data_IF_274137681027
#
_entry.id   IF_274137681027
#
_cell.length_a   1.000
_cell.length_b   1.000
_cell.length_c   1.000
_cell.angle_alpha   90.00
_cell.angle_beta   90.00
_cell.angle_gamma   90.00
#
_symmetry.space_group_name_H-M   'P 1'
#
loop_
_entity.id
_entity.type
_entity.pdbx_description
1 polymer ?
#
# COMPACT_ATOMS: atom_id res chain seq x y z
N UNK A 1 9.04 -12.15 55.63
CA UNK A 1 9.23 -12.36 54.16
C UNK A 1 10.39 -11.43 53.09
N UNK A 2 10.69 -12.45 52.79
CA UNK A 2 12.08 -12.08 51.71
C UNK A 2 11.26 -11.15 50.05
N UNK A 3 11.38 -9.84 50.19
CA UNK A 3 11.11 -9.09 49.33
C UNK A 3 11.78 -9.77 47.79
N UNK A 4 10.80 -10.21 47.32
CA UNK A 4 11.24 -10.81 45.91
C UNK A 4 11.38 -9.21 45.00
N UNK A 5 12.54 -9.48 44.52
CA UNK A 5 13.75 -8.31 43.84
C UNK A 5 12.81 -8.91 42.23
N UNK A 6 12.53 -7.70 41.45
CA UNK A 6 12.43 -8.32 40.12
C UNK A 6 13.87 -8.46 39.26
N UNK A 7 13.41 -9.28 38.33
CA UNK A 7 14.51 -9.87 37.23
C UNK A 7 14.41 -9.41 36.32
N UNK A 8 15.98 -8.69 36.06
CA UNK A 8 16.38 -7.58 35.57
C UNK A 8 16.32 -8.06 33.84
N UNK A 9 15.60 -6.93 32.37
CA UNK A 9 16.35 -7.49 31.10
C UNK A 9 17.73 -8.10 31.33
N UNK A 10 18.32 -8.89 30.28
CA UNK A 10 19.04 -9.86 30.05
C UNK A 10 19.06 -10.54 30.89
N UNK A 11 18.04 -11.11 31.98
CA UNK A 11 17.92 -12.10 32.88
C UNK A 11 17.13 -12.60 32.70
N UNK A 12 15.85 -12.27 31.97
CA UNK A 12 14.60 -12.90 32.08
C UNK A 12 14.03 -14.30 31.87
N UNK A 13 12.97 -15.10 32.42
CA UNK A 13 12.88 -16.55 32.25
C UNK A 13 12.93 -16.50 30.28
N UNK A 14 11.82 -15.55 29.76
CA UNK A 14 12.12 -15.56 28.37
C UNK A 14 13.51 -15.51 27.57
N UNK A 15 14.10 -15.13 28.26
CA UNK A 15 15.82 -14.65 27.87
C UNK A 15 16.51 -15.79 27.97
N UNK A 16 16.23 -16.54 29.67
CA UNK A 16 17.27 -17.48 29.12
C UNK A 16 16.57 -18.75 28.68
N UNK A 17 15.77 -19.32 28.64
CA UNK A 17 14.97 -20.00 27.68
C UNK A 17 13.39 -19.49 26.70
N UNK A 18 13.37 -19.36 25.68
CA UNK A 18 12.69 -18.55 24.88
C UNK A 18 11.63 -19.63 24.36
N UNK A 19 11.91 -20.72 24.45
CA UNK A 19 10.81 -21.97 24.46
C UNK A 19 10.16 -22.22 26.00
N UNK A 20 10.07 -21.55 26.50
CA UNK A 20 9.61 -21.45 28.31
C UNK A 20 7.86 -21.08 27.59
N UNK A 21 7.22 -21.78 27.98
CA UNK A 21 5.46 -21.08 27.40
C UNK A 21 4.65 -20.91 28.88
N UNK A 22 4.89 -21.66 30.48
CA UNK A 22 4.56 -21.13 31.33
C UNK A 22 5.27 -20.98 32.01
N UNK A 23 5.18 -20.12 33.27
CA UNK A 23 6.25 -19.62 34.00
C UNK A 23 4.89 -19.42 35.47
N UNK A 24 5.19 -19.83 36.84
CA UNK A 24 4.74 -19.48 37.99
C UNK A 24 5.67 -18.42 38.14
N UNK A 25 5.01 -16.90 38.44
CA UNK A 25 5.77 -15.92 39.55
C UNK A 25 4.77 -15.22 40.23
N UNK A 26 5.66 -14.17 40.96
CA UNK A 26 4.95 -13.51 41.87
C UNK A 26 4.92 -11.63 41.36
N UNK A 27 3.43 -11.41 41.73
CA UNK A 27 3.29 -9.91 41.47
C UNK A 27 4.08 -9.32 42.39
N UNK A 28 5.13 -8.35 41.98
CA UNK A 28 6.15 -7.26 42.87
C UNK A 28 4.84 -5.69 42.98
N UNK A 29 4.14 -5.25 41.85
CA UNK A 29 3.94 -4.01 42.21
C UNK A 29 2.67 -4.11 40.93
N UNK A 30 1.42 -3.36 41.32
CA UNK A 30 0.37 -3.26 40.31
C UNK A 30 -0.28 -1.27 40.71
N UNK A 31 -0.54 -0.80 39.46
CA UNK A 31 -0.63 0.72 39.25
C UNK A 31 -1.50 0.58 38.24
N UNK A 32 -1.97 1.90 38.21
CA UNK A 32 -2.87 2.04 37.27
C UNK A 32 -2.25 2.62 35.81
N UNK A 33 -2.15 2.44 35.04
CA UNK A 33 -1.83 2.86 33.61
C UNK A 33 -2.51 4.02 32.71
N UNK A 34 -1.78 4.54 32.71
CA UNK A 34 -2.32 5.82 32.09
C UNK A 34 -1.50 5.84 30.42
N UNK A 35 -2.04 5.34 29.44
CA UNK A 35 -1.22 5.27 28.01
C UNK A 35 -1.27 6.97 28.05
N UNK A 36 0.31 6.76 27.29
CA UNK A 36 0.80 8.32 27.29
C UNK A 36 0.62 9.24 26.19
N UNK A 37 -0.07 8.61 25.83
CA UNK A 37 -1.19 8.80 24.04
C UNK A 37 -1.98 10.04 24.63
N UNK A 38 -2.64 9.94 26.06
CA UNK A 38 -3.60 10.98 26.69
C UNK A 38 -3.33 12.83 26.83
N UNK A 39 -2.00 13.04 26.50
CA UNK A 39 -1.66 14.34 27.15
C UNK A 39 -1.72 14.58 25.63
N UNK A 40 -1.56 14.34 24.44
CA UNK A 40 -1.27 14.41 22.80
C UNK A 40 -2.29 14.68 22.20
N UNK A 41 -3.84 13.93 22.77
CA UNK A 41 -4.76 13.85 22.46
C UNK A 41 -5.50 15.09 22.52
N UNK A 42 -5.14 15.74 24.04
CA UNK A 42 -5.51 17.45 24.28
C UNK A 42 -5.56 18.47 23.04
N UNK A 43 -4.51 18.25 22.82
CA UNK A 43 -4.01 19.16 21.92
C UNK A 43 -4.59 19.42 20.42
N UNK A 44 -5.28 17.82 19.79
CA UNK A 44 -5.46 17.45 18.53
C UNK A 44 -7.18 17.46 18.53
N UNK A 45 -7.85 17.30 19.87
CA UNK A 45 -9.42 17.64 19.77
C UNK A 45 -9.93 18.61 19.87
N UNK A 46 -9.53 19.79 19.52
CA UNK A 46 -10.10 21.15 19.55
C UNK A 46 -10.64 21.15 18.06
N UNK A 47 -10.21 20.53 17.07
CA UNK A 47 -11.17 20.26 15.63
C UNK A 47 -11.26 19.16 15.26
N UNK A 48 -12.17 18.38 15.65
CA UNK A 48 -13.43 17.75 15.11
C UNK A 48 -14.65 17.07 15.81
N UNK A 49 -15.70 17.29 15.67
CA UNK A 49 -17.03 16.89 16.52
C UNK A 49 -17.16 15.55 15.98
N UNK A 50 -17.84 14.77 17.19
CA UNK A 50 -19.10 13.33 17.06
C UNK A 50 -17.99 12.25 16.21
N UNK A 51 -17.48 11.16 17.53
CA UNK A 51 -17.31 9.91 16.94
C UNK A 51 -17.62 9.26 18.43
N UNK A 52 -18.62 8.50 18.57
CA UNK A 52 -18.69 7.91 19.69
C UNK A 52 -17.27 6.87 20.34
N UNK A 53 -16.82 7.88 21.57
CA UNK A 53 -15.48 7.30 21.88
C UNK A 53 -16.63 6.31 23.02
N UNK A 54 -16.36 4.87 22.99
CA UNK A 54 -16.00 3.96 24.25
C UNK A 54 -15.52 4.13 25.15
N UNK A 55 -15.91 4.08 26.51
CA UNK A 55 -15.58 4.80 27.75
C UNK A 55 -13.89 3.84 28.12
N UNK A 56 -13.00 4.68 27.85
CA UNK A 56 -11.49 4.32 28.12
C UNK A 56 -11.63 3.05 29.54
N UNK A 57 -11.47 1.41 28.90
CA UNK A 57 -11.07 1.15 30.21
C UNK A 57 -10.03 1.20 30.61
N UNK A 58 -9.87 1.43 32.01
CA UNK A 58 -9.01 1.52 32.86
C UNK A 58 -8.15 0.04 32.80
N UNK A 59 -6.88 0.46 32.80
CA UNK A 59 -5.71 -0.65 32.26
C UNK A 59 -4.69 -0.46 33.68
N UNK A 60 -4.11 -1.69 34.34
CA UNK A 60 -3.37 -1.49 35.48
C UNK A 60 -2.06 -1.94 34.82
N UNK A 61 -1.03 -1.55 35.06
CA UNK A 61 0.67 -2.06 35.04
C UNK A 61 0.72 -2.79 36.19
N UNK A 62 1.26 -4.30 35.83
CA UNK A 62 1.49 -5.21 36.66
C UNK A 62 3.10 -5.61 36.36
N UNK A 63 4.27 -5.17 37.63
CA UNK A 63 5.55 -5.95 38.00
C UNK A 63 5.47 -7.23 38.05
N UNK A 64 6.37 -8.28 37.90
CA UNK A 64 6.23 -9.52 37.73
C UNK A 64 7.66 -9.85 38.33
N UNK A 65 7.85 -10.51 39.33
CA UNK A 65 8.96 -11.12 40.01
C UNK A 65 10.53 -11.81 38.76
N UNK A 66 9.27 -12.24 37.96
CA UNK A 66 10.23 -12.93 36.53
C UNK A 66 9.17 -12.71 35.65
N UNK A 67 9.41 -12.89 34.57
CA UNK A 67 8.45 -13.10 33.05
C UNK A 67 8.99 -13.85 32.39
N UNK A 68 7.80 -14.55 31.25
CA UNK A 68 8.12 -15.27 29.74
C UNK A 68 7.83 -14.30 28.94
N UNK A 69 6.69 -13.30 29.13
CA UNK A 69 6.23 -12.33 28.15
C UNK A 69 7.78 -11.69 28.23
N UNK A 70 8.45 -11.13 26.26
CA UNK A 70 9.59 -10.62 25.96
C UNK A 70 8.64 -9.02 26.52
N UNK A 71 9.56 -7.96 27.34
CA UNK A 71 8.61 -6.67 27.00
C UNK A 71 9.66 -6.12 25.57
N UNK A 72 9.03 -5.47 24.44
CA UNK A 72 9.73 -4.93 23.64
C UNK A 72 11.12 -4.33 23.94
N UNK A 73 12.06 -4.55 22.80
CA UNK A 73 13.54 -4.65 22.51
C UNK A 73 14.27 -5.40 21.61
N UNK A 74 15.50 -4.25 21.27
CA UNK A 74 16.38 -4.56 20.26
C UNK A 74 15.59 -4.53 18.57
N UNK A 75 14.76 -3.96 18.59
CA UNK A 75 13.74 -4.00 17.54
C UNK A 75 12.79 -5.23 17.35
N UNK A 76 12.82 -6.27 18.28
CA UNK A 76 11.86 -7.37 18.62
C UNK A 76 10.74 -6.35 19.25
N UNK A 77 9.21 -6.98 18.65
CA UNK A 77 8.13 -6.47 19.36
C UNK A 77 7.72 -7.59 20.61
N UNK A 78 7.10 -6.62 21.46
CA UNK A 78 6.72 -7.51 22.41
C UNK A 78 5.56 -8.65 22.52
N UNK A 79 5.90 -9.74 23.68
CA UNK A 79 4.36 -11.06 23.58
C UNK A 79 3.54 -10.42 23.51
N UNK A 80 2.84 -11.24 23.58
CA UNK A 80 1.21 -11.49 24.22
C UNK A 80 0.89 -12.49 24.68
N UNK A 81 0.24 -12.96 25.97
CA UNK A 81 -0.26 -13.77 26.77
C UNK A 81 -1.47 -13.56 27.73
N UNK A 82 -1.22 -14.25 28.37
CA UNK A 82 -2.08 -14.41 30.26
C UNK A 82 -1.58 -14.20 31.40
N UNK A 83 -1.97 -13.56 32.34
CA UNK A 83 -1.68 -13.84 33.50
C UNK A 83 -2.77 -14.34 34.23
N UNK A 84 -2.80 -15.79 34.42
CA UNK A 84 -3.90 -16.92 35.02
C UNK A 84 -3.72 -16.44 36.92
N UNK A 85 -4.72 -15.92 37.67
CA UNK A 85 -4.73 -15.88 39.13
C UNK A 85 -5.13 -17.28 39.80
N UNK A 86 -4.72 -16.96 41.08
CA UNK A 86 -4.77 -18.69 41.71
C UNK A 86 -6.87 -18.92 41.92
N UNK A 87 -7.55 -18.31 40.86
CA UNK A 87 -8.72 -18.89 41.16
C UNK A 87 -9.27 -19.55 39.72
N UNK A 88 -7.96 -19.10 38.97
CA UNK A 88 -7.90 -20.12 37.41
C UNK A 88 -8.50 -18.73 36.57
N UNK A 89 -9.22 -17.46 37.23
CA UNK A 89 -9.51 -16.36 36.43
C UNK A 89 -8.07 -16.18 35.13
N UNK A 90 -8.38 -15.80 33.97
CA UNK A 90 -7.39 -15.52 33.27
C UNK A 90 -7.29 -13.89 32.19
N UNK A 91 -6.26 -13.44 32.65
CA UNK A 91 -6.34 -12.13 32.53
C UNK A 91 -5.48 -11.60 31.06
N UNK A 92 -5.73 -11.06 29.77
CA UNK A 92 -4.89 -11.28 28.91
C UNK A 92 -4.48 -9.91 29.03
N UNK A 93 -2.42 -10.35 28.45
CA UNK A 93 -1.73 -9.12 28.71
C UNK A 93 -1.89 -8.07 27.12
N UNK A 94 -2.39 -7.01 27.47
CA UNK A 94 -2.35 -6.20 25.85
C UNK A 94 -0.97 -5.85 25.31
N UNK A 95 -0.21 -5.64 26.64
CA UNK A 95 1.47 -5.32 26.46
C UNK A 95 2.03 -5.25 27.27
N UNK A 96 3.54 -5.75 27.07
CA UNK A 96 4.34 -5.91 27.89
C UNK A 96 5.38 -4.53 27.60
N UNK A 97 5.77 -3.69 28.50
CA UNK A 97 6.26 -2.60 28.40
C UNK A 97 7.76 -2.86 29.16
N UNK A 98 8.76 -2.38 28.57
CA UNK A 98 10.46 -2.25 29.20
C UNK A 98 10.13 -0.86 29.99
N UNK A 99 10.21 -0.84 31.09
CA UNK A 99 10.71 -0.02 31.90
C UNK A 99 12.17 0.13 32.88
N UNK A 100 12.59 0.24 32.01
CA UNK A 100 14.39 1.15 32.26
C UNK A 100 15.31 -0.70 32.20
N UNK A 101 14.79 -1.45 33.52
CA UNK A 101 15.47 -3.13 33.29
C UNK A 101 14.53 -3.72 34.10
N UNK A 102 13.38 -3.51 34.06
CA UNK A 102 12.43 -4.56 34.41
C UNK A 102 10.58 -4.62 33.00
N UNK A 103 10.31 -5.45 33.46
CA UNK A 103 8.78 -5.55 32.40
C UNK A 103 7.77 -5.55 33.28
N UNK A 104 6.97 -4.47 32.57
CA UNK A 104 5.51 -3.89 32.65
C UNK A 104 4.92 -4.77 32.14
N UNK A 105 3.63 -5.15 32.68
CA UNK A 105 2.29 -6.28 31.90
C UNK A 105 1.47 -5.20 32.31
N UNK A 106 0.18 -4.92 30.74
CA UNK A 106 -0.45 -3.54 30.79
C UNK A 106 -1.68 -4.88 30.89
N UNK A 107 -2.61 -4.98 31.51
CA UNK A 107 -3.97 -5.93 32.35
C UNK A 107 -5.15 -5.36 32.53
N UNK A 108 -6.42 -5.57 31.69
CA UNK A 108 -7.60 -5.11 32.24
C UNK A 108 -8.10 -4.58 33.75
N UNK A 109 -7.16 -5.68 34.83
CA UNK A 109 -7.67 -5.80 36.23
C UNK A 109 -6.64 -5.60 36.94
N UNK A 110 -6.97 -5.28 38.41
CA UNK A 110 -5.95 -4.97 39.17
C UNK A 110 -5.74 -6.40 39.58
N UNK A 111 -3.89 -6.72 40.09
CA UNK A 111 -3.79 -8.04 40.80
C UNK A 111 -2.99 -7.56 42.12
N UNK A 112 -3.57 -7.78 43.34
CA UNK A 112 -2.59 -7.44 44.63
C UNK A 112 -1.29 -8.17 44.41
N UNK A 113 -0.41 -7.21 45.10
CA UNK A 113 1.18 -7.49 44.94
C UNK A 113 1.10 -8.63 46.07
N UNK A 114 1.73 -9.26 46.00
CA UNK A 114 2.55 -10.85 46.67
C UNK A 114 1.74 -12.30 46.45
N UNK A 115 0.68 -11.81 45.27
CA UNK A 115 -0.52 -12.94 44.67
C UNK A 115 0.59 -13.93 43.68
N UNK A 116 0.42 -15.14 43.88
CA UNK A 116 1.38 -16.13 42.82
C UNK A 116 0.07 -16.13 41.78
N UNK A 117 1.38 -16.11 40.45
CA UNK A 117 0.56 -16.15 39.21
C UNK A 117 1.10 -17.28 38.47
N UNK A 118 0.60 -17.37 37.29
CA UNK A 118 1.08 -18.40 35.97
C UNK A 118 1.07 -17.55 34.82
N UNK A 119 2.38 -17.38 34.40
CA UNK A 119 2.29 -16.92 32.97
C UNK A 119 2.05 -17.61 32.64
N UNK A 120 1.12 -17.41 30.37
CA UNK A 120 0.92 -18.53 30.11
C UNK A 120 1.13 -17.13 28.42
N UNK A 121 2.24 -17.59 27.45
CA UNK A 121 2.47 -17.30 26.38
C UNK A 121 1.70 -17.26 24.94
N UNK A 122 1.59 -15.95 24.57
CA UNK A 122 1.15 -16.20 23.10
C UNK A 122 1.99 -17.43 22.68
N UNK A 123 2.16 -18.44 21.98
CA UNK A 123 3.08 -19.46 21.53
C UNK A 123 3.34 -18.72 20.07
N UNK A 124 2.31 -18.88 19.27
CA UNK A 124 1.87 -18.71 17.99
C UNK A 124 2.89 -17.29 17.37
N UNK A 125 2.19 -16.35 18.10
CA UNK A 125 2.62 -14.63 18.11
C UNK A 125 4.43 -14.98 18.57
N UNK A 126 4.85 -16.06 19.82
CA UNK A 126 6.10 -15.71 20.30
C UNK A 126 7.01 -16.81 19.01
N UNK A 127 6.67 -17.81 18.22
CA UNK A 127 7.58 -18.02 17.55
C UNK A 127 7.42 -17.31 16.23
N UNK A 128 6.48 -17.02 15.82
CA UNK A 128 6.75 -15.96 14.69
C UNK A 128 7.51 -15.11 15.01
N UNK A 129 7.67 -14.20 15.77
CA UNK A 129 8.49 -13.31 15.96
C UNK A 129 9.98 -13.30 16.29
N UNK A 130 10.14 -15.20 16.68
CA UNK A 130 11.41 -15.73 16.96
C UNK A 130 11.92 -16.02 15.51
N UNK A 131 10.89 -16.54 14.38
CA UNK A 131 11.28 -16.76 13.21
C UNK A 131 12.12 -15.30 12.49
N UNK A 132 11.47 -14.41 12.86
CA UNK A 132 11.67 -12.86 11.87
C UNK A 132 12.78 -12.20 12.49
N UNK A 133 12.92 -12.55 13.97
CA UNK A 133 14.06 -11.90 14.39
C UNK A 133 15.42 -13.24 14.05
N UNK A 134 15.42 -14.10 14.40
CA UNK A 134 16.47 -14.87 14.29
C UNK A 134 16.92 -14.84 12.53
N UNK A 135 15.41 -14.95 11.42
CA UNK A 135 16.10 -15.00 10.23
C UNK A 135 16.96 -13.57 9.70
N UNK A 136 16.31 -12.26 10.29
CA UNK A 136 16.80 -10.66 10.16
C UNK A 136 18.85 -11.09 11.07
N UNK A 137 18.77 -11.77 11.85
CA UNK A 137 20.23 -11.98 11.86
C UNK A 137 20.87 -12.98 11.00
N UNK A 138 20.39 -13.99 10.58
CA UNK A 138 20.68 -14.53 9.59
C UNK A 138 21.03 -14.10 8.33
N UNK A 139 20.29 -13.28 7.90
CA UNK A 139 20.20 -12.42 6.58
C UNK A 139 21.17 -11.69 6.70
N UNK A 140 21.54 -11.11 7.78
CA UNK A 140 22.25 -9.74 7.77
C UNK A 140 23.72 -10.57 7.90
N UNK A 141 23.95 -11.17 8.38
CA UNK A 141 25.39 -12.25 8.12
C UNK A 141 25.77 -12.35 7.06
N UNK A 142 24.59 -13.05 6.17
CA UNK A 142 24.88 -13.28 4.46
C UNK A 142 25.34 -12.06 4.01
N UNK A 143 24.26 -11.35 3.86
CA UNK A 143 24.80 -9.30 3.63
C UNK A 143 25.72 -9.52 3.43
N UNK A 144 26.30 -9.19 4.70
CA UNK A 144 27.61 -8.90 5.02
C UNK A 144 28.94 -9.55 4.29
N UNK A 145 28.71 -10.80 3.93
CA UNK A 145 29.81 -11.52 2.66
C UNK A 145 29.70 -10.92 1.47
N UNK A 146 28.84 -9.71 1.46
CA UNK A 146 28.49 -9.39 0.09
C UNK A 146 28.98 -7.56 0.22
N UNK A 147 29.60 -7.37 1.24
CA UNK A 147 29.59 -5.55 1.32
C UNK A 147 28.48 -4.99 1.78
N UNK A 148 27.26 -5.44 2.51
CA UNK A 148 26.14 -5.18 2.07
C UNK A 148 26.03 -4.61 3.87
N UNK A 149 26.41 -3.76 4.50
CA UNK A 149 26.34 -3.64 5.86
C UNK A 149 24.55 -3.57 6.22
N UNK A 150 24.34 -3.97 7.39
CA UNK A 150 23.07 -3.75 7.41
C UNK A 150 22.25 -2.22 8.49
N UNK A 151 22.09 -1.30 7.65
CA UNK A 151 21.97 0.02 8.18
C UNK A 151 20.83 -0.03 9.83
N UNK A 152 19.72 -0.40 9.16
CA UNK A 152 18.71 -0.29 10.06
C UNK A 152 17.77 -1.89 9.56
N UNK A 153 16.84 -2.14 10.23
CA UNK A 153 15.78 -3.42 10.29
C UNK A 153 14.56 -2.47 10.63
N UNK A 154 13.39 -3.68 10.45
CA UNK A 154 12.45 -3.34 11.18
C UNK A 154 11.32 -4.91 11.05
N UNK A 155 10.87 -5.49 11.95
CA UNK A 155 9.83 -6.62 12.05
C UNK A 155 8.17 -6.34 12.11
N UNK A 156 7.75 -5.99 11.52
CA UNK A 156 6.23 -5.53 11.17
C UNK A 156 5.76 -6.40 10.91
N UNK A 157 4.10 -6.93 11.18
CA UNK A 157 2.89 -7.75 11.42
C UNK A 157 3.68 -8.80 10.58
N UNK A 158 3.89 -8.45 9.15
CA UNK A 158 3.77 -9.60 7.76
C UNK A 158 4.54 -9.07 7.04
N UNK A 159 5.36 -8.12 6.75
CA UNK A 159 6.45 -8.26 5.67
C UNK A 159 7.59 -7.01 6.27
N UNK A 160 8.59 -7.56 6.51
CA UNK A 160 9.90 -6.79 7.59
C UNK A 160 11.03 -6.27 6.29
N UNK A 161 11.91 -5.57 6.72
CA UNK A 161 12.95 -4.88 5.68
C UNK A 161 14.04 -4.82 6.58
N UNK A 162 15.27 -5.36 5.59
CA UNK A 162 16.16 -4.48 6.12
C UNK A 162 16.94 -3.32 4.78
N UNK A 163 17.43 -2.60 5.45
CA UNK A 163 17.93 -1.08 5.00
C UNK A 163 19.54 -1.35 4.72
N UNK A 164 19.56 -1.66 3.43
CA UNK A 164 21.32 -1.84 2.85
C UNK A 164 21.76 -0.37 2.46
N UNK A 165 23.07 -0.03 2.02
CA UNK A 165 24.01 1.04 1.75
C UNK A 165 23.19 1.65 0.42
N UNK A 166 22.64 0.60 -0.77
CA UNK A 166 22.15 0.81 -2.13
C UNK A 166 21.72 -0.40 -2.33
N UNK A 167 21.00 -0.50 -3.40
CA UNK A 167 20.38 -1.49 -4.39
C UNK A 167 21.06 -2.24 -4.66
N UNK A 168 20.72 -3.58 -4.54
CA UNK A 168 21.13 -4.64 -5.20
C UNK A 168 20.31 -5.42 -6.54
N UNK A 169 21.41 -5.85 -7.03
CA UNK A 169 20.44 -6.73 -8.47
C UNK A 169 20.00 -7.71 -8.01
N UNK A 170 18.72 -8.10 -8.99
CA UNK A 170 18.10 -9.45 -8.59
C UNK A 170 18.97 -10.33 -8.56
N UNK A 171 19.46 -10.33 -9.56
CA UNK A 171 20.68 -11.71 -9.52
C UNK A 171 21.03 -12.24 -8.10
N UNK A 172 21.62 -11.11 -7.68
CA UNK A 172 22.41 -10.96 -6.09
C UNK A 172 21.29 -11.83 -4.94
N UNK A 173 20.02 -10.85 -5.28
CA UNK A 173 18.73 -10.99 -4.23
C UNK A 173 18.51 -12.56 -4.44
N UNK A 174 18.77 -13.35 -5.64
CA UNK A 174 18.31 -14.28 -5.78
C UNK A 174 19.64 -15.42 -5.36
N UNK A 175 20.55 -14.87 -5.19
CA UNK A 175 21.75 -15.35 -4.53
C UNK A 175 22.03 -15.73 -2.52
N UNK A 176 21.73 -14.38 -2.57
CA UNK A 176 21.47 -14.23 -0.91
C UNK A 176 20.14 -15.19 -0.76
N UNK A 177 18.83 -14.91 -1.06
CA UNK A 177 17.60 -15.80 -0.79
C UNK A 177 18.03 -17.42 -0.62
N UNK A 178 19.28 -17.77 -1.69
CA UNK A 178 19.12 -19.35 -1.90
C UNK A 178 20.73 -19.68 -0.60
N UNK A 179 21.45 -18.64 -0.51
CA UNK A 179 22.26 -18.98 0.44
C UNK A 179 22.18 -18.81 1.81
N UNK A 180 21.07 -17.88 2.23
CA UNK A 180 20.17 -18.18 3.11
C UNK A 180 19.45 -19.07 3.79
N UNK A 181 19.02 -19.83 2.81
CA UNK A 181 18.06 -21.05 2.76
C UNK A 181 18.61 -22.38 3.05
N UNK A 182 20.05 -22.29 2.34
CA UNK A 182 21.25 -22.92 2.41
C UNK A 182 21.55 -23.45 3.72
N UNK A 183 21.39 -22.09 4.43
CA UNK A 183 22.12 -21.98 6.12
C UNK A 183 20.92 -22.35 6.73
N UNK A 184 19.50 -22.52 6.62
CA UNK A 184 18.43 -23.10 7.13
C UNK A 184 18.47 -24.35 7.11
N UNK A 185 18.74 -24.95 5.62
CA UNK A 185 18.11 -26.68 5.28
C UNK A 185 19.86 -27.51 6.43
N UNK A 186 21.08 -26.18 6.70
CA UNK A 186 22.26 -26.76 7.40
C UNK A 186 21.81 -26.99 8.92
N UNK A 187 20.81 -26.34 9.51
CA UNK A 187 20.67 -26.15 10.57
C UNK A 187 21.60 -25.71 11.92
N UNK A 188 22.32 -24.34 11.36
CA UNK A 188 23.32 -24.61 12.22
C UNK A 188 22.81 -24.07 13.98
N UNK A 189 23.61 -24.30 15.15
CA UNK A 189 23.31 -24.33 15.98
C UNK A 189 23.13 -22.66 16.44
N UNK A 190 22.67 -22.25 17.73
CA UNK A 190 21.92 -20.78 17.85
C UNK A 190 21.81 -20.85 19.55
N UNK A 191 23.40 -19.97 19.54
CA UNK A 191 23.73 -20.22 21.10
C UNK A 191 23.39 -18.70 21.68
N UNK A 192 23.21 -18.56 22.65
CA UNK A 192 23.25 -17.12 23.68
C UNK A 192 24.32 -17.46 24.93
N UNK A 193 25.38 -16.60 24.94
CA UNK A 193 26.18 -16.29 25.39
C UNK A 193 26.31 -15.10 26.07
N UNK A 194 27.16 -14.76 27.15
CA UNK A 194 27.26 -13.33 28.03
C UNK A 194 28.60 -13.01 27.93
N UNK A 195 29.11 -11.83 27.56
CA UNK A 195 30.26 -11.34 27.03
C UNK A 195 31.71 -12.33 27.57
N UNK A 196 32.00 -12.07 29.15
CA UNK A 196 32.89 -13.02 29.72
C UNK A 196 32.62 -14.96 29.28
N UNK A 197 31.55 -14.91 29.04
CA UNK A 197 31.72 -16.32 28.49
C UNK A 197 32.27 -16.40 26.45
N UNK A 198 32.21 -14.74 25.85
CA UNK A 198 32.59 -14.94 24.27
C UNK A 198 33.76 -14.91 23.67
N UNK A 199 34.58 -13.93 25.37
CA UNK A 199 35.75 -14.11 25.31
C UNK A 199 36.57 -13.53 24.10
N UNK A 200 35.92 -12.28 23.28
CA UNK A 200 36.24 -11.67 22.30
C UNK A 200 36.06 -10.14 22.79
N UNK A 201 36.40 -9.04 21.83
CA UNK A 201 36.28 -7.81 21.67
C UNK A 201 34.56 -7.56 21.10
N UNK A 202 33.03 -6.92 21.26
CA UNK A 202 32.17 -6.66 21.43
C UNK A 202 31.87 -5.39 20.94
N UNK A 203 31.27 -4.53 20.04
CA UNK A 203 31.04 -3.84 19.07
C UNK A 203 29.73 -3.65 20.12
N UNK A 204 29.42 -2.82 21.20
CA UNK A 204 28.48 -2.63 21.71
C UNK A 204 28.03 -1.05 21.21
N UNK A 205 28.27 -0.34 20.19
CA UNK A 205 27.62 1.28 19.60
C UNK A 205 26.15 0.91 19.13
N UNK A 206 25.78 -0.42 19.12
CA UNK A 206 24.40 -0.67 18.81
C UNK A 206 23.28 -0.51 20.27
N UNK A 207 24.40 -0.31 21.33
CA UNK A 207 23.30 -0.27 22.56
C UNK A 207 22.31 0.69 22.58
N UNK A 208 21.61 0.58 23.24
CA UNK A 208 20.90 2.33 23.89
C UNK A 208 21.70 2.53 24.89
N UNK A 209 21.30 4.01 24.79
CA UNK A 209 21.91 4.92 25.51
C UNK A 209 21.10 4.87 27.14
N UNK A 210 19.75 4.22 27.21
CA UNK A 210 19.24 4.18 28.19
C UNK A 210 19.73 2.91 28.48
N UNK A 211 20.10 2.23 27.99
CA UNK A 211 20.64 0.87 28.48
C UNK A 211 21.48 1.13 29.54
N UNK A 212 21.60 0.68 30.77
CA UNK A 212 22.63 0.48 32.16
C UNK A 212 23.21 -0.87 32.19
N UNK A 213 24.31 -0.83 31.01
CA UNK A 213 24.97 -1.83 31.09
C UNK A 213 26.18 -2.01 32.24
N UNK A 214 26.26 -1.26 33.56
CA UNK A 214 26.47 -1.43 34.79
C UNK A 214 26.00 -2.71 35.58
N UNK A 215 25.03 -2.08 35.03
CA UNK A 215 23.48 -3.25 35.91
C UNK A 215 22.54 -4.07 35.07
N UNK A 216 22.98 -3.95 33.79
CA UNK A 216 22.09 -5.11 32.86
C UNK A 216 22.89 -6.05 32.83
N UNK A 217 22.89 -6.99 31.92
CA UNK A 217 23.14 -8.14 30.98
C UNK A 217 23.22 -7.99 29.72
N UNK A 218 24.15 -8.02 29.21
CA UNK A 218 24.72 -8.27 27.74
C UNK A 218 24.51 -9.59 27.14
N UNK A 219 23.59 -9.61 26.24
CA UNK A 219 23.59 -11.03 25.62
C UNK A 219 24.04 -11.14 24.24
N UNK A 220 24.71 -12.03 24.01
CA UNK A 220 25.48 -12.43 22.24
C UNK A 220 24.48 -13.62 21.72
N UNK A 221 24.46 -13.18 20.60
CA UNK A 221 23.74 -14.55 19.87
C UNK A 221 24.37 -14.50 18.62
N UNK A 222 24.83 -15.89 18.87
CA UNK A 222 25.79 -17.13 18.18
C UNK A 222 25.18 -17.67 17.17
N UNK A 223 25.43 -17.23 16.03
CA UNK A 223 24.84 -18.55 14.76
C UNK A 223 25.81 -19.16 14.49
N UNK A 224 26.05 -20.57 15.06
CA UNK A 224 27.37 -21.36 14.25
C UNK A 224 28.70 -20.67 14.34
N UNK A 225 29.32 -20.49 13.09
CA UNK A 225 30.59 -19.31 13.40
C UNK A 225 30.22 -18.45 12.16
N UNK A 226 29.19 -18.16 12.16
CA UNK A 226 28.50 -17.40 10.77
C UNK A 226 28.63 -16.38 11.30
N UNK A 227 27.93 -15.84 12.28
CA UNK A 227 27.41 -14.28 13.07
C UNK A 227 27.41 -14.71 14.68
N UNK A 228 27.54 -13.48 15.42
CA UNK A 228 27.90 -12.99 16.86
C UNK A 228 27.60 -11.69 16.87
N UNK A 229 26.64 -11.17 17.54
CA UNK A 229 26.01 -10.13 17.97
C UNK A 229 24.92 -9.83 19.07
N UNK A 230 25.67 -8.74 19.63
CA UNK A 230 24.91 -8.37 20.94
C UNK A 230 23.36 -8.41 20.41
N UNK A 231 22.29 -8.87 21.10
CA UNK A 231 21.34 -8.67 20.80
C UNK A 231 20.56 -9.33 22.29
N UNK A 232 19.29 -8.41 22.55
CA UNK A 232 18.60 -8.59 23.87
C UNK A 232 16.92 -9.49 23.64
N UNK A 233 16.49 -9.73 22.40
CA UNK A 233 15.49 -10.89 21.84
C UNK A 233 15.49 -11.91 22.11
N UNK A 234 15.00 -12.85 21.38
CA UNK A 234 14.25 -14.31 21.92
C UNK A 234 14.37 -14.87 20.73
N UNK A 235 15.49 -15.98 20.36
CA UNK A 235 15.58 -16.53 19.37
C UNK A 235 15.39 -18.00 19.44
N UNK A 236 15.53 -18.68 18.06
CA UNK A 236 15.22 -20.03 18.00
C UNK A 236 16.94 -20.90 18.42
N UNK A 237 16.87 -22.15 18.58
CA UNK A 237 17.79 -22.82 19.44
C UNK A 237 18.49 -23.51 17.41
N UNK A 238 18.22 -23.40 16.50
CA UNK A 238 18.65 -23.65 15.31
C UNK A 238 18.14 -22.90 13.84
N UNK A 239 19.01 -22.37 13.04
CA UNK A 239 18.53 -22.13 11.81
C UNK A 239 17.35 -22.53 11.22
N UNK A 240 17.19 -24.22 11.22
CA UNK A 240 16.31 -24.98 10.55
C UNK A 240 14.78 -25.24 10.82
N UNK A 241 15.02 -24.08 12.50
CA UNK A 241 13.63 -23.56 13.27
C UNK A 241 12.85 -22.45 12.31
N UNK A 242 13.81 -21.91 11.73
CA UNK A 242 13.00 -20.84 10.95
C UNK A 242 12.79 -20.94 9.22
N UNK A 243 12.42 -22.45 9.31
CA UNK A 243 11.93 -23.50 8.03
C UNK A 243 12.48 -22.61 6.54
N UNK A 244 11.84 -21.39 6.56
CA UNK A 244 11.98 -20.69 5.10
C UNK A 244 12.44 -19.17 5.52
N UNK A 245 13.06 -18.65 4.66
CA UNK A 245 13.09 -17.29 4.30
C UNK A 245 12.35 -17.04 2.83
N UNK A 246 11.79 -16.00 2.47
CA UNK A 246 11.69 -15.17 1.36
C UNK A 246 11.62 -13.61 1.20
N UNK A 247 13.19 -13.16 0.34
CA UNK A 247 13.37 -12.26 -0.13
C UNK A 247 11.89 -11.76 -0.94
N UNK A 248 11.39 -10.33 -0.96
CA UNK A 248 10.74 -9.92 -1.61
C UNK A 248 10.94 -8.92 -3.10
N UNK A 249 10.35 -7.89 -2.24
CA UNK A 249 10.66 -6.52 -3.33
C UNK A 249 11.65 -5.73 -2.20
N UNK A 250 12.58 -4.69 -3.86
CA UNK A 250 13.26 -3.60 -2.91
C UNK A 250 12.60 -2.15 -2.96
N UNK A 251 13.31 -1.10 -2.32
CA UNK A 251 12.07 -0.19 -2.17
C UNK A 251 13.10 0.75 -2.05
N UNK A 252 14.04 1.76 -3.19
CA UNK A 252 14.75 2.87 -2.92
C UNK A 252 14.12 3.82 -1.63
N UNK A 253 14.68 4.24 -0.75
CA UNK A 253 14.77 5.50 -0.08
C UNK A 253 16.26 6.28 0.06
N UNK A 254 15.68 7.71 1.01
CA UNK A 254 16.86 9.02 1.20
C UNK A 254 17.86 8.34 0.86
N UNK A 255 19.03 9.29 0.46
CA UNK A 255 20.74 8.69 0.68
C UNK A 255 21.35 7.88 -0.01
N UNK A 256 20.31 7.04 -1.15
CA UNK A 256 20.88 6.02 -1.83
C UNK A 256 20.43 4.95 -1.50
N UNK A 257 20.43 4.45 -0.35
CA UNK A 257 19.92 3.18 0.57
C UNK A 257 18.54 2.70 -0.14
N UNK A 258 18.54 1.50 -0.04
CA UNK A 258 17.63 0.53 -0.38
C UNK A 258 17.22 -0.64 0.82
N UNK A 259 15.96 -0.64 0.65
CA UNK A 259 14.88 -1.41 1.66
C UNK A 259 14.84 -3.03 1.21
N UNK A 260 15.32 -3.50 1.60
CA UNK A 260 15.11 -5.33 1.05
C UNK A 260 13.61 -5.71 1.94
N UNK A 261 12.99 -6.26 1.14
CA UNK A 261 12.22 -7.05 2.13
C UNK A 261 11.81 -8.25 2.16
N UNK A 262 11.12 -9.01 3.40
CA UNK A 262 11.91 -10.08 3.36
C UNK A 262 10.67 -10.47 4.39
N UNK A 263 10.59 -11.88 4.68
CA UNK A 263 9.34 -12.88 5.40
C UNK A 263 10.30 -14.38 5.81
N UNK A 264 9.71 -14.69 7.11
CA UNK A 264 10.46 -15.67 7.24
C UNK A 264 9.37 -16.68 8.04
N UNK A 265 9.35 -18.32 8.36
CA UNK A 265 8.72 -19.51 8.50
C UNK A 265 7.10 -19.21 8.29
N UNK A 266 6.32 -19.22 9.38
CA UNK A 266 5.21 -19.23 9.12
C UNK A 266 4.56 -18.37 8.67
N UNK A 267 4.98 -16.93 8.31
CA UNK A 267 4.73 -15.82 7.07
C UNK A 267 4.58 -16.44 6.05
N UNK A 268 6.18 -17.11 5.43
CA UNK A 268 6.19 -17.36 4.01
C UNK A 268 5.14 -18.54 3.28
N UNK A 269 4.72 -19.04 4.48
CA UNK A 269 3.38 -20.51 4.33
C UNK A 269 2.02 -19.35 4.36
N UNK A 270 1.71 -18.26 4.61
CA UNK A 270 0.80 -17.69 4.66
C UNK A 270 0.87 -16.83 3.60
N UNK A 271 1.83 -15.94 3.15
CA UNK A 271 2.18 -15.03 2.02
C UNK A 271 1.66 -16.31 0.82
N UNK A 272 2.44 -17.25 0.77
CA UNK A 272 2.04 -18.45 -0.65
C UNK A 272 0.71 -18.38 -0.67
N UNK A 273 0.02 -18.88 0.39
CA UNK A 273 -1.07 -18.87 0.35
C UNK A 273 -2.23 -17.84 -0.64
N UNK A 274 -1.89 -16.91 0.09
CA UNK A 274 -2.39 -15.21 -0.21
C UNK A 274 -2.16 -15.33 -2.24
N UNK A 275 -0.95 -15.51 -1.89
CA UNK A 275 -0.62 -15.05 -3.81
C UNK A 275 -1.45 -16.14 -4.49
N UNK A 276 -1.03 -17.63 -4.29
CA UNK A 276 -2.25 -18.52 -4.90
C UNK A 276 -3.55 -18.19 -4.47
N UNK A 277 -3.93 -18.00 -3.91
CA UNK A 277 -5.37 -17.47 -4.02
C UNK A 277 -5.56 -16.05 -4.84
N UNK A 278 -4.83 -15.52 -4.98
CA UNK A 278 -4.70 -14.12 -5.96
C UNK A 278 -5.05 -14.29 -7.45
N UNK A 279 -3.83 -15.53 -7.40
CA UNK A 279 -3.87 -15.88 -9.37
C UNK A 279 -4.89 -16.75 -9.39
N UNK A 280 -5.34 -17.91 -8.21
CA UNK A 280 -6.14 -18.64 -9.21
C UNK A 280 -7.27 -17.99 -9.42
N UNK A 281 -8.27 -16.99 -8.27
CA UNK A 281 -8.95 -15.61 -8.92
C UNK A 281 -9.14 -15.39 -9.66
N UNK A 282 -8.00 -14.75 -10.02
CA UNK A 282 -7.87 -14.00 -11.96
C UNK A 282 -7.52 -14.89 -12.86
N UNK A 283 -7.37 -16.29 -12.72
CA UNK A 283 -6.69 -17.21 -13.88
C UNK A 283 -8.32 -18.37 -13.94
N UNK A 284 -8.95 -18.18 -12.75
CA UNK A 284 -10.54 -18.76 -13.45
C UNK A 284 -11.40 -17.86 -13.20
N UNK A 285 -11.67 -16.45 -13.30
CA UNK A 285 -12.48 -15.68 -12.82
C UNK A 285 -12.48 -14.46 -13.71
N UNK A 286 -11.27 -14.50 -14.22
CA UNK A 286 -10.77 -13.30 -15.45
C UNK A 286 -10.79 -13.65 -16.54
N UNK A 287 -9.86 -14.77 -16.48
CA UNK A 287 -8.90 -14.67 -17.69
C UNK A 287 -9.44 -16.65 -18.61
N UNK A 288 -10.00 -17.05 -17.64
CA UNK A 288 -10.33 -18.45 -17.77
C UNK A 288 -8.72 -19.10 -18.19
N UNK A 289 -8.09 -19.53 -17.59
CA UNK A 289 -6.66 -19.77 -18.03
C UNK A 289 -6.37 -20.57 -16.83
N UNK A 290 -5.19 -21.26 -17.43
CA UNK A 290 -3.96 -21.98 -16.15
C UNK A 290 -3.70 -20.91 -15.22
N UNK A 291 -3.02 -21.01 -14.31
CA UNK A 291 -1.92 -19.68 -13.35
C UNK A 291 -0.99 -19.75 -14.10
N UNK A 292 -0.49 -20.87 -14.71
CA UNK A 292 0.93 -20.74 -15.36
C UNK A 292 0.49 -19.93 -16.76
N UNK A 293 -0.39 -19.79 -17.32
CA UNK A 293 -0.89 -18.89 -18.43
C UNK A 293 -1.27 -17.53 -18.60
N UNK A 294 -1.70 -17.19 -17.09
CA UNK A 294 -1.77 -15.52 -16.42
C UNK A 294 -1.03 -14.47 -17.20
N UNK A 295 0.31 -14.93 -17.41
CA UNK A 295 0.93 -13.58 -18.24
C UNK A 295 0.75 -13.68 -19.47
N UNK A 296 1.34 -14.83 -20.10
CA UNK A 296 0.33 -14.62 -21.38
C UNK A 296 -1.21 -13.95 -21.64
N UNK A 297 -2.12 -14.91 -20.83
CA UNK A 297 -3.36 -14.27 -21.35
C UNK A 297 -3.45 -12.60 -21.16
N UNK A 298 -2.85 -11.95 -20.43
CA UNK A 298 -3.00 -10.49 -20.27
C UNK A 298 -2.20 -10.08 -21.00
N UNK A 299 -1.21 -10.48 -21.60
CA UNK A 299 -0.32 -10.16 -23.08
C UNK A 299 -1.43 -10.11 -24.25
N UNK A 300 -2.20 -11.07 -24.66
CA UNK A 300 -3.32 -11.39 -25.67
C UNK A 300 -4.32 -10.41 -24.82
N UNK A 301 -4.17 -10.43 -24.16
CA UNK A 301 -5.83 -9.04 -23.72
C UNK A 301 -5.14 -7.70 -24.01
N UNK A 302 -4.03 -7.76 -23.72
CA UNK A 302 -3.50 -6.31 -24.28
C UNK A 302 -3.21 -5.82 -25.61
N UNK A 303 -3.08 -6.79 -26.49
CA UNK A 303 -2.98 -6.55 -27.71
C UNK A 303 -4.46 -6.67 -28.02
N UNK A 304 -5.41 -7.32 -27.78
CA UNK A 304 -6.70 -6.97 -28.42
C UNK A 304 -7.09 -5.80 -28.09
N UNK A 305 -6.80 -5.09 -27.08
CA UNK A 305 -7.62 -3.89 -26.42
C UNK A 305 -6.89 -2.93 -27.47
N UNK A 306 -5.44 -3.17 -27.76
CA UNK A 306 -4.96 -2.15 -28.61
C UNK A 306 -5.88 -2.06 -30.30
N UNK A 307 -5.85 -3.62 -30.66
CA UNK A 307 -6.39 -3.87 -31.78
C UNK A 307 -7.89 -3.51 -31.45
N UNK A 308 -8.43 -3.53 -30.83
CA UNK A 308 -9.79 -3.03 -30.66
C UNK A 308 -10.17 -1.35 -30.58
N UNK A 309 -9.03 -0.46 -30.03
CA UNK A 309 -9.10 1.15 -29.70
C UNK A 309 -8.74 1.50 -31.27
N UNK A 310 -7.92 0.86 -31.95
CA UNK A 310 -7.34 1.22 -33.56
C UNK A 310 -8.53 1.19 -34.06
N UNK A 311 -9.09 -0.20 -34.49
CA UNK A 311 -10.55 -0.36 -35.12
C UNK A 311 -11.42 0.86 -34.93
N UNK A 312 -11.80 1.08 -33.81
CA UNK A 312 -12.99 2.15 -33.08
C UNK A 312 -12.10 3.59 -33.91
N UNK A 313 -10.81 3.58 -33.81
CA UNK A 313 -10.44 4.64 -34.30
C UNK A 313 -10.86 5.05 -35.89
N UNK A 314 -10.51 3.77 -36.54
CA UNK A 314 -10.39 4.33 -37.67
C UNK A 314 -11.81 3.48 -38.62
N UNK A 315 -13.26 3.36 -38.15
CA UNK A 315 -14.59 3.44 -37.73
C UNK A 315 -15.25 4.96 -37.75
N UNK A 316 -14.47 5.56 -36.86
CA UNK A 316 -14.55 7.08 -36.32
C UNK A 316 -14.23 7.39 -37.32
N UNK A 317 -13.20 7.66 -37.91
CA UNK A 317 -12.75 8.37 -39.17
C UNK A 317 -13.34 8.16 -40.36
N UNK A 318 -13.88 7.28 -40.52
CA UNK A 318 -14.55 6.68 -41.67
C UNK A 318 -16.29 7.11 -42.04
N UNK A 319 -16.73 7.15 -40.02
CA UNK A 319 -18.09 7.63 -40.01
C UNK A 319 -18.14 9.20 -40.09
N UNK A 320 -16.96 9.83 -39.65
CA UNK A 320 -17.25 11.12 -40.00
C UNK A 320 -16.91 11.68 -41.18
N UNK A 321 -16.02 10.75 -42.43
CA UNK A 321 -15.89 10.91 -43.45
C UNK A 321 -17.35 11.13 -44.38
N UNK A 322 -18.04 9.93 -43.91
CA UNK A 322 -19.29 10.15 -44.33
C UNK A 322 -20.60 10.75 -43.99
N UNK A 323 -20.34 11.13 -42.97
CA UNK A 323 -21.33 12.56 -42.53
C UNK A 323 -20.92 13.94 -43.07
N UNK A 324 -19.34 14.16 -43.56
CA UNK A 324 -18.65 15.09 -43.69
C UNK A 324 -19.08 15.32 -45.59
N UNK A 325 -19.26 14.08 -45.96
CA UNK A 325 -19.81 14.10 -47.48
C UNK A 325 -21.41 14.11 -47.53
N UNK A 326 -22.12 13.90 -46.40
CA UNK A 326 -23.48 14.02 -46.42
C UNK A 326 -23.99 15.40 -46.15
N UNK A 327 -22.94 16.42 -45.20
CA UNK A 327 -22.91 17.82 -44.61
C UNK A 327 -22.41 18.78 -46.30
N UNK A 328 -21.33 18.07 -46.77
CA UNK A 328 -21.04 18.72 -47.85
C UNK A 328 -22.27 19.10 -49.29
N UNK A 329 -23.07 17.89 -49.25
CA UNK A 329 -23.74 17.91 -49.73
C UNK A 329 -25.25 18.69 -49.74
N UNK A 330 -25.09 18.67 -48.43
CA UNK A 330 -26.64 19.17 -47.90
C UNK A 330 -26.35 21.03 -48.36
N UNK A 331 -24.65 21.33 -48.20
CA UNK A 331 -24.52 22.73 -48.30
C UNK A 331 -24.54 23.30 -49.53
N UNK A 332 -24.86 22.14 -50.50
CA UNK A 332 -24.69 22.53 -51.87
C UNK A 332 -26.21 22.58 -52.33
N UNK A 333 -27.07 22.64 -51.66
CA UNK A 333 -28.59 22.22 -51.99
C UNK A 333 -29.39 23.64 -51.81
N UNK A 334 -28.89 24.74 -50.84
CA UNK A 334 -28.92 25.54 -50.45
C UNK A 334 -28.22 26.57 -49.77
N UNK A 335 -27.75 27.87 -50.25
CA UNK A 335 -26.97 28.41 -49.82
C UNK A 335 -27.56 29.84 -48.21
N UNK A 336 -26.85 29.46 -47.48
CA UNK A 336 -27.08 29.67 -46.30
C UNK A 336 -27.21 29.09 -45.08
N UNK A 337 -27.03 27.71 -45.37
CA UNK A 337 -27.40 26.43 -44.77
C UNK A 337 -26.84 26.19 -43.33
N UNK A 338 -27.56 25.87 -42.30
CA UNK A 338 -26.59 25.42 -41.06
C UNK A 338 -27.39 24.37 -40.93
N UNK A 339 -26.12 23.14 -40.52
CA UNK A 339 -25.92 21.95 -40.18
C UNK A 339 -25.31 21.91 -38.77
N UNK A 340 -25.90 20.65 -38.26
CA UNK A 340 -25.68 20.34 -36.63
C UNK A 340 -25.36 18.41 -36.89
N UNK A 341 -24.57 17.89 -36.35
CA UNK A 341 -24.08 16.70 -35.74
C UNK A 341 -24.06 16.61 -34.19
N UNK A 342 -24.70 15.81 -33.92
CA UNK A 342 -24.57 15.48 -32.19
C UNK A 342 -24.33 13.92 -32.32
N UNK A 343 -23.22 13.36 -31.18
CA UNK A 343 -22.94 12.46 -30.87
C UNK A 343 -22.89 12.26 -29.58
N UNK A 344 -23.78 11.17 -28.97
CA UNK A 344 -23.31 10.78 -27.38
C UNK A 344 -21.99 10.26 -27.01
N UNK A 345 -21.47 10.11 -27.96
CA UNK A 345 -20.02 9.27 -27.41
C UNK A 345 -19.04 10.74 -26.99
N UNK A 346 -17.88 10.25 -25.80
CA UNK A 346 -17.26 11.64 -26.15
C UNK A 346 -15.69 11.66 -26.72
N UNK A 347 -15.69 11.04 -28.10
CA UNK A 347 -14.54 10.98 -29.00
C UNK A 347 -14.00 12.29 -29.83
N UNK A 348 -13.22 13.31 -29.15
CA UNK A 348 -12.55 14.25 -30.05
C UNK A 348 -12.29 13.97 -31.21
N UNK A 349 -11.52 12.86 -31.06
CA UNK A 349 -10.91 12.49 -32.64
C UNK A 349 -12.40 12.43 -33.96
N UNK A 350 -13.43 11.73 -33.64
CA UNK A 350 -14.46 12.42 -34.89
C UNK A 350 -14.41 13.31 -34.99
N UNK A 351 -14.67 14.38 -34.51
CA UNK A 351 -14.56 16.04 -34.36
C UNK A 351 -13.84 16.36 -35.14
N UNK A 352 -12.68 16.17 -34.79
CA UNK A 352 -11.44 16.43 -35.84
C UNK A 352 -10.96 15.71 -37.09
N UNK A 353 -11.77 14.44 -37.10
CA UNK A 353 -11.68 13.95 -38.37
C UNK A 353 -12.20 14.32 -39.24
N UNK A 354 -13.85 14.67 -38.80
CA UNK A 354 -15.07 15.47 -39.75
C UNK A 354 -14.30 16.62 -40.18
N UNK A 355 -14.31 17.49 -39.52
CA UNK A 355 -13.69 18.89 -39.35
C UNK A 355 -12.60 18.89 -41.33
N UNK A 356 -11.55 18.16 -40.73
CA UNK A 356 -10.51 17.73 -41.90
C UNK A 356 -11.32 17.02 -43.23
N UNK A 357 -11.92 16.18 -43.10
CA UNK A 357 -12.45 15.68 -44.09
C UNK A 357 -13.44 16.11 -45.19
N UNK A 358 -14.53 17.58 -44.67
CA UNK A 358 -15.60 18.57 -44.69
C UNK A 358 -14.40 19.75 -45.70
N UNK A 359 -13.12 20.23 -44.92
CA UNK A 359 -12.09 21.02 -45.48
C UNK A 359 -11.78 20.45 -46.57
N UNK A 360 -11.46 18.84 -46.68
CA UNK A 360 -10.58 18.96 -47.79
C UNK A 360 -11.73 18.51 -48.85
N UNK A 361 -12.81 18.56 -48.80
CA UNK A 361 -14.56 18.34 -49.97
C UNK A 361 -14.38 19.41 -50.28
N UNK A 362 -14.15 20.73 -49.28
CA UNK A 362 -14.34 22.16 -49.93
C UNK A 362 -13.31 22.52 -51.07
N UNK A 363 -12.23 22.28 -50.37
CA UNK A 363 -10.70 22.45 -50.91
C UNK A 363 -10.55 22.07 -52.64
N UNK A 364 -11.20 20.73 -52.61
CA UNK A 364 -11.27 19.97 -53.42
C UNK A 364 -12.11 20.25 -54.64
N UNK A 365 -13.28 20.84 -54.61
CA UNK A 365 -14.58 21.60 -55.00
C UNK A 365 -14.08 23.28 -55.23
N UNK A 366 -13.60 23.52 -55.55
CA UNK A 366 -13.54 25.61 -55.75
C UNK A 366 -14.40 25.64 -55.87
N UNK A 367 -15.72 25.21 -57.20
CA UNK A 367 -16.41 25.77 -57.58
C UNK A 367 -17.88 25.84 -57.24
N UNK A 368 -18.27 24.63 -56.12
CA UNK A 368 -18.94 24.62 -55.15
C UNK A 368 -19.88 25.70 -54.11
N UNK A 369 -19.61 26.58 -54.46
CA UNK A 369 -20.22 28.00 -53.46
C UNK A 369 -20.53 27.95 -52.46
N UNK A 370 -19.33 26.79 -51.40
CA UNK A 370 -19.54 26.50 -50.31
C UNK A 370 -18.42 27.26 -49.68
N UNK A 371 -18.60 27.67 -48.54
CA UNK A 371 -17.45 29.07 -47.84
C UNK A 371 -17.83 29.08 -46.36
N UNK A 372 -16.96 28.13 -45.29
CA UNK A 372 -17.62 27.79 -44.58
C UNK A 372 -17.56 29.41 -43.69
N UNK A 373 -16.85 30.50 -44.16
CA UNK A 373 -16.39 31.71 -43.64
C UNK A 373 -17.77 33.20 -43.61
N UNK A 374 -18.73 32.67 -44.77
CA UNK A 374 -19.10 33.41 -45.29
C UNK A 374 -20.52 33.03 -45.20
N UNK A 375 -21.03 31.59 -46.07
CA UNK A 375 -22.52 31.43 -46.53
C UNK A 375 -22.60 29.86 -45.75
N UNK A 376 -21.94 29.39 -45.04
CA UNK A 376 -22.39 28.13 -44.71
C UNK A 376 -22.01 27.91 -42.73
N UNK A 377 -22.93 27.19 -41.78
CA UNK A 377 -22.64 26.73 -40.75
C UNK A 377 -23.01 25.36 -40.53
N UNK A 378 -21.68 24.75 -39.57
CA UNK A 378 -21.90 23.16 -39.15
C UNK A 378 -21.76 23.85 -37.70
N UNK A 379 -22.27 22.98 -37.07
CA UNK A 379 -21.83 22.53 -35.64
C UNK A 379 -21.81 21.01 -35.24
N UNK A 380 -20.73 20.73 -34.36
CA UNK A 380 -20.48 19.05 -34.05
C UNK A 380 -20.63 19.57 -32.40
N UNK A 381 -21.52 18.52 -31.98
CA UNK A 381 -21.50 18.31 -30.54
C UNK A 381 -21.56 16.94 -30.01
N UNK A 382 -20.64 16.75 -29.17
CA UNK A 382 -20.22 15.52 -28.79
C UNK A 382 -20.86 15.10 -27.32
N UNK A 383 -20.66 14.17 -26.37
CA UNK A 383 -21.26 13.73 -25.08
C UNK A 383 -22.76 13.82 -24.82
N UNK A 384 -22.41 13.03 -23.56
CA UNK A 384 -23.78 12.82 -23.02
C UNK A 384 -24.13 12.95 -21.57
N UNK A 385 -25.08 13.07 -20.90
CA UNK A 385 -25.37 13.34 -19.54
C UNK A 385 -25.23 11.83 -18.72
N UNK A 386 -25.64 11.12 -19.33
CA UNK A 386 -25.41 9.37 -18.58
C UNK A 386 -24.40 9.25 -18.59
N UNK A 387 -23.35 9.31 -19.54
CA UNK A 387 -22.16 8.95 -19.29
C UNK A 387 -21.40 9.53 -18.29
N UNK A 388 -21.66 10.44 -17.30
CA UNK A 388 -20.91 10.82 -16.46
C UNK A 388 -19.82 11.92 -16.59
N UNK A 389 -19.38 11.71 -17.57
CA UNK A 389 -18.71 12.42 -18.48
C UNK A 389 -19.04 13.66 -19.80
N UNK A 390 -18.85 15.04 -19.91
CA UNK A 390 -19.28 15.42 -20.69
C UNK A 390 -18.53 15.39 -21.79
N UNK A 391 -17.86 17.05 -23.23
CA UNK A 391 -18.10 16.78 -24.40
C UNK A 391 -17.15 18.16 -24.87
N UNK A 392 -17.30 18.30 -26.31
CA UNK A 392 -16.81 18.96 -26.98
C UNK A 392 -17.43 19.55 -28.15
N UNK A 393 -17.74 20.63 -27.92
CA UNK A 393 -18.54 21.74 -28.71
C UNK A 393 -18.16 22.16 -30.03
N UNK A 394 -17.27 22.57 -31.68
CA UNK A 394 -17.45 23.10 -32.08
C UNK A 394 -18.12 23.38 -33.15
N UNK A 395 -17.78 24.76 -33.46
CA UNK A 395 -18.93 25.74 -34.38
C UNK A 395 -17.88 25.91 -35.41
N UNK A 396 -18.27 25.75 -37.17
CA UNK A 396 -17.74 26.28 -38.07
C UNK A 396 -18.42 26.99 -39.16
N UNK A 397 -18.46 28.60 -39.43
CA UNK A 397 -19.70 29.14 -39.55
C UNK A 397 -19.86 30.42 -39.48
N UNK A 398 -20.05 31.69 -40.47
CA UNK A 398 -20.88 32.96 -40.21
C UNK A 398 -21.27 32.92 -38.61
N UNK A 399 -22.83 32.13 -38.64
CA UNK A 399 -23.85 32.05 -37.42
C UNK A 399 -22.58 31.97 -36.45
N UNK A 400 -21.61 31.63 -36.24
CA UNK A 400 -20.22 31.16 -34.75
C UNK A 400 -20.30 31.50 -33.45
N UNK A 401 -20.60 32.99 -33.68
CA UNK A 401 -20.86 34.09 -32.78
C UNK A 401 -22.08 34.16 -32.08
N UNK A 402 -23.43 33.59 -32.95
CA UNK A 402 -24.75 33.66 -32.05
C UNK A 402 -24.96 32.79 -30.99
N UNK A 403 -24.53 31.24 -32.21
CA UNK A 403 -24.86 30.33 -31.48
C UNK A 403 -23.83 29.66 -30.33
N UNK A 404 -22.64 30.19 -30.37
CA UNK A 404 -22.02 30.40 -29.10
C UNK A 404 -23.03 31.12 -27.97
N UNK A 405 -23.08 32.06 -28.16
CA UNK A 405 -24.34 32.80 -26.89
C UNK A 405 -25.45 32.01 -26.74
N UNK A 406 -25.78 31.46 -27.35
CA UNK A 406 -27.15 30.60 -27.21
C UNK A 406 -26.54 29.18 -26.03
N UNK A 407 -25.44 28.51 -26.90
CA UNK A 407 -25.22 27.26 -26.14
C UNK A 407 -24.57 27.69 -24.84
N UNK A 408 -24.32 28.97 -24.54
CA UNK A 408 -23.68 29.18 -23.06
C UNK A 408 -24.86 29.66 -22.09
N UNK A 409 -25.93 29.97 -22.85
CA UNK A 409 -26.98 30.20 -22.04
C UNK A 409 -27.61 28.96 -21.60
N UNK A 410 -27.49 27.80 -22.55
CA UNK A 410 -28.25 26.55 -22.30
C UNK A 410 -27.50 25.62 -21.52
N UNK A 411 -26.04 25.63 -21.66
CA UNK A 411 -25.28 24.67 -21.26
C UNK A 411 -24.43 25.69 -20.16
N UNK A 412 -24.38 25.29 -18.90
CA UNK A 412 -23.70 26.07 -17.55
C UNK A 412 -22.94 26.08 -17.00
N UNK A 413 -21.77 24.67 -17.83
CA UNK A 413 -20.78 24.26 -17.77
C UNK A 413 -19.87 24.89 -19.12
N UNK A 414 -20.36 25.27 -19.95
CA UNK A 414 -19.43 25.26 -21.42
C UNK A 414 -18.48 26.22 -21.79
N UNK A 415 -17.28 25.93 -21.49
CA UNK A 415 -16.43 26.55 -21.50
C UNK A 415 -15.21 26.65 -22.47
N UNK A 416 -14.98 28.09 -23.35
CA UNK A 416 -14.27 27.75 -24.64
C UNK A 416 -14.45 29.22 -25.33
N UNK A 417 -14.11 29.15 -26.31
CA UNK A 417 -13.24 30.66 -27.14
C UNK A 417 -13.65 30.20 -28.56
N UNK A 418 -13.21 31.93 -29.45
CA UNK A 418 -13.38 31.66 -31.02
C UNK A 418 -13.24 32.77 -31.52
N UNK A 419 -13.05 33.09 -32.41
CA UNK A 419 -12.74 34.39 -33.27
C UNK A 419 -13.41 34.19 -34.18
N UNK A 420 -14.58 35.10 -34.91
CA UNK A 420 -15.17 35.42 -36.30
C UNK A 420 -15.98 33.68 -36.90
N UNK A 421 -15.55 33.25 -37.93
CA UNK A 421 -16.47 32.22 -38.04
C UNK A 421 -15.91 30.57 -37.38
N UNK A 422 -15.58 30.95 -36.37
CA UNK A 422 -15.17 29.64 -35.40
C UNK A 422 -15.22 29.71 -33.75
N UNK A 423 -15.66 28.73 -33.37
CA UNK A 423 -15.49 28.40 -32.17
C UNK A 423 -15.83 26.91 -32.13
N UNK A 424 -14.56 26.88 -30.29
CA UNK A 424 -14.24 25.26 -29.76
C UNK A 424 -14.76 25.96 -28.14
N UNK A 425 -15.16 24.71 -27.79
CA UNK A 425 -15.71 24.99 -26.32
C UNK A 425 -15.26 23.27 -25.41
N UNK A 426 -15.35 22.97 -24.72
CA UNK A 426 -15.55 21.66 -23.95
C UNK A 426 -16.24 21.91 -22.98
N UNK A 427 -17.35 21.08 -22.27
CA UNK A 427 -18.28 20.63 -21.52
C UNK A 427 -17.57 19.53 -20.52
N UNK A 428 -17.00 20.06 -19.21
CA UNK A 428 -16.89 19.07 -18.06
C UNK A 428 -18.01 17.97 -17.70
N UNK A 429 -18.85 18.69 -17.81
CA UNK A 429 -20.57 17.50 -17.55
C UNK A 429 -21.39 18.23 -18.13
N UNK A 430 -22.30 17.60 -18.92
CA UNK A 430 -23.92 18.19 -19.22
C UNK A 430 -24.80 17.72 -18.10
N UNK A 431 -25.53 18.56 -17.48
CA UNK A 431 -26.53 18.51 -17.27
C UNK A 431 -27.93 18.28 -16.66
N UNK A 432 -28.50 17.02 -15.99
CA UNK A 432 -29.79 16.60 -17.17
C UNK A 432 -30.95 18.07 -17.78
N UNK A 433 -31.35 18.10 -19.00
CA UNK A 433 -32.27 18.70 -19.64
C UNK A 433 -31.31 19.48 -20.79
N UNK A 434 -30.20 19.69 -20.38
CA UNK A 434 -29.41 20.86 -21.11
C UNK A 434 -28.86 20.75 -21.94
N UNK A 435 -28.85 18.78 -22.58
CA UNK A 435 -28.73 18.67 -23.91
C UNK A 435 -29.98 18.33 -24.73
N UNK A 436 -30.72 18.09 -24.31
CA UNK A 436 -32.24 18.42 -24.78
C UNK A 436 -32.58 19.74 -25.30
N UNK A 437 -32.30 20.49 -24.51
CA UNK A 437 -32.22 22.03 -24.53
C UNK A 437 -31.87 22.49 -26.29
N UNK A 438 -30.77 22.18 -25.68
CA UNK A 438 -29.87 22.57 -27.03
C UNK A 438 -30.03 21.83 -28.85
N UNK A 439 -30.15 20.71 -28.29
CA UNK A 439 -30.65 19.74 -29.19
C UNK A 439 -32.05 20.28 -29.93
N UNK A 440 -32.88 21.01 -29.20
CA UNK A 440 -34.28 21.40 -29.93
C UNK A 440 -33.76 22.65 -30.24
N UNK A 441 -33.20 23.43 -29.76
CA UNK A 441 -32.90 24.68 -30.60
C UNK A 441 -31.93 25.00 -31.88
N UNK A 442 -31.07 23.64 -31.66
CA UNK A 442 -30.82 23.31 -33.17
C UNK A 442 -31.05 22.86 -34.18
N UNK A 443 -32.69 22.38 -34.22
CA UNK A 443 -33.26 21.41 -34.82
C UNK A 443 -34.34 22.81 -35.39
N UNK A 444 -34.82 23.63 -34.40
CA UNK A 444 -35.37 24.88 -34.58
C UNK A 444 -34.49 26.17 -35.85
N UNK A 445 -33.22 26.02 -35.91
CA UNK A 445 -32.01 26.74 -35.99
C UNK A 445 -32.07 26.35 -37.77
N UNK A 446 -32.10 24.79 -37.87
CA UNK A 446 -31.64 24.42 -38.72
C UNK A 446 -33.08 24.35 -40.13
N UNK A 447 -33.82 23.99 -39.62
CA UNK A 447 -35.33 24.36 -40.44
C UNK A 447 -35.66 25.89 -40.79
N UNK A 448 -34.65 27.03 -40.15
CA UNK A 448 -34.99 28.12 -41.11
C UNK A 448 -33.74 28.26 -42.08
#
# INVERSE_FOLDING_TARGET
MTVSSSTIVGALACQKDSFLKNLQTVVISCFEHKPQNAQDKQNKNKKKGNENVEPEKELYAVELADTILFPEGGGQPFDTGSIILPNDNRLPVQMVLRNQLTALHIVPSPIDPGTKVTLQVDWDRRIDLMQQHTGQHLLSAVLDTYDLETLSWSLNEMINYIELPRKVSDEIVEEINKKVNDYILEGLPIKVVTPDEHGAEIDTSHIPDDYDTSKGIIRIVKIGELDSNPCCGTHLSSTSQIQAISLLHQVNVRGGNSRLHFICGSRVYKYLIKQHNILKAVSGGQLSCQIEEVAEKVGVLNLNYKKSTSRESNLLKELAGIEANRTFNAFKEKNDKTEFIYRSDNSPEYITAFQKELSTLIKDNKDCGIDLDKNQTVLLINGDYQSGTGGMIKIMGPKATEIQVELKQRISGLKGGGKGSSFQGKVPKYEKGELESVLNYLEDLCDK
#
